data_IF_031845298120
#
_entry.id   IF_031845298120
#
_cell.length_a   1.000
_cell.length_b   1.000
_cell.length_c   1.000
_cell.angle_alpha   90.00
_cell.angle_beta   90.00
_cell.angle_gamma   90.00
#
_symmetry.space_group_name_H-M   'P 1'
#
loop_
_entity.id
_entity.type
_entity.pdbx_description
1 polymer ?
#
# COMPACT_ATOMS: atom_id res chain seq x y z
N UNK A 1 -12.74 -23.70 6.98
CA UNK A 1 -13.64 -23.98 6.08
C UNK A 1 -13.42 -23.31 4.55
N UNK A 2 -12.95 -23.98 3.42
CA UNK A 2 -12.36 -23.42 2.48
C UNK A 2 -13.86 -22.72 1.74
N UNK A 3 -13.70 -21.70 0.68
CA UNK A 3 -14.41 -21.53 -0.17
C UNK A 3 -14.17 -22.33 -1.51
N UNK A 4 -15.90 -23.07 -1.62
CA UNK A 4 -15.56 -23.65 -3.25
C UNK A 4 -15.44 -23.44 -4.04
N UNK A 5 -15.09 -21.96 -4.61
CA UNK A 5 -14.50 -21.45 -5.70
C UNK A 5 -13.02 -21.69 -6.25
N UNK A 6 -12.99 -22.40 -6.79
CA UNK A 6 -11.66 -21.45 -7.60
C UNK A 6 -11.02 -20.25 -7.28
N UNK A 7 -9.33 -20.27 -6.67
CA UNK A 7 -8.99 -19.24 -6.29
C UNK A 7 -8.34 -18.21 -7.54
N UNK A 8 -8.64 -19.02 -8.95
CA UNK A 8 -8.94 -18.04 -10.36
C UNK A 8 -9.49 -17.32 -10.51
N UNK A 9 -11.08 -17.69 -10.20
CA UNK A 9 -12.32 -17.02 -11.00
C UNK A 9 -11.91 -15.70 -9.96
N UNK A 10 -12.14 -15.99 -8.32
CA UNK A 10 -11.59 -14.89 -7.35
C UNK A 10 -10.70 -13.52 -7.77
N UNK A 11 -9.53 -14.39 -8.26
CA UNK A 11 -8.17 -13.36 -8.68
C UNK A 11 -8.48 -12.43 -9.79
N UNK A 12 -9.82 -12.73 -10.81
CA UNK A 12 -10.00 -11.95 -11.59
C UNK A 12 -10.75 -10.18 -11.41
N UNK A 13 -11.56 -10.85 -10.04
CA UNK A 13 -12.08 -9.64 -8.95
C UNK A 13 -10.85 -8.58 -8.78
N UNK A 14 -9.57 -9.41 -8.07
CA UNK A 14 -8.20 -8.60 -7.78
C UNK A 14 -7.45 -7.61 -8.79
N UNK A 15 -7.50 -8.47 -10.24
CA UNK A 15 -7.35 -7.46 -11.27
C UNK A 15 -7.81 -6.42 -11.82
N UNK A 16 -9.43 -6.83 -11.91
CA UNK A 16 -9.98 -5.98 -12.47
C UNK A 16 -9.90 -4.23 -11.25
N UNK A 17 -10.23 -4.66 -9.74
CA UNK A 17 -10.27 -3.61 -8.50
C UNK A 17 -8.74 -2.93 -8.56
N UNK A 18 -7.45 -3.46 -8.96
CA UNK A 18 -6.32 -3.34 -9.47
C UNK A 18 -6.01 -2.53 -10.56
N UNK A 19 -6.77 -3.25 -11.49
CA UNK A 19 -6.42 -1.91 -12.64
C UNK A 19 -6.74 -0.66 -12.54
N UNK A 20 -8.37 -0.89 -12.21
CA UNK A 20 -9.60 0.56 -10.99
C UNK A 20 -8.91 1.45 -10.59
N UNK A 21 -8.02 1.25 -9.50
CA UNK A 21 -7.26 1.66 -8.60
C UNK A 21 -6.31 1.89 -9.10
N UNK A 22 -5.32 1.74 -10.20
CA UNK A 22 -4.71 2.38 -10.63
C UNK A 22 -4.76 3.05 -11.63
N UNK A 23 -5.75 2.86 -12.54
CA UNK A 23 -6.65 3.97 -13.39
C UNK A 23 -6.78 5.60 -12.31
N UNK A 24 -7.42 5.23 -11.61
CA UNK A 24 -8.05 6.22 -10.86
C UNK A 24 -7.01 6.84 -10.44
N UNK A 25 -5.84 6.22 -9.62
CA UNK A 25 -4.82 7.07 -8.59
C UNK A 25 -4.23 8.19 -10.16
N UNK A 26 -3.71 7.45 -10.94
CA UNK A 26 -2.98 8.27 -12.15
C UNK A 26 -4.34 9.19 -12.32
N UNK A 27 -5.34 9.05 -12.76
CA UNK A 27 -6.21 10.49 -13.08
C UNK A 27 -6.20 11.13 -12.23
N UNK A 28 -6.38 11.02 -11.10
CA UNK A 28 -6.47 11.83 -9.82
C UNK A 28 -4.68 12.68 -10.14
N UNK A 29 -4.01 12.33 -10.49
CA UNK A 29 -2.52 12.36 -9.90
C UNK A 29 -2.23 13.43 -11.59
N UNK A 30 -2.43 13.54 -12.64
CA UNK A 30 -2.37 13.72 -13.89
C UNK A 30 -3.36 14.44 -14.27
N UNK A 31 -4.37 14.64 -14.27
CA UNK A 31 -5.60 15.19 -14.88
C UNK A 31 -5.84 16.33 -13.53
N UNK A 32 -6.11 15.99 -12.26
CA UNK A 32 -6.54 16.68 -11.20
C UNK A 32 -5.43 17.46 -10.33
N UNK A 33 -4.29 16.76 -10.36
CA UNK A 33 -3.41 17.84 -9.19
C UNK A 33 -1.96 18.09 -10.17
N UNK A 34 -2.16 18.34 -11.32
CA UNK A 34 -1.38 18.63 -12.61
C UNK A 34 0.14 18.04 -12.69
N UNK A 35 0.22 16.90 -12.98
CA UNK A 35 1.04 15.75 -13.65
C UNK A 35 1.51 15.22 -12.23
N UNK A 36 3.06 14.35 -12.48
CA UNK A 36 4.20 13.39 -12.42
C UNK A 36 5.48 14.37 -12.32
N UNK A 37 6.42 14.77 -11.61
CA UNK A 37 7.50 14.72 -11.80
C UNK A 37 8.48 14.06 -11.26
N UNK A 38 9.61 13.99 -11.32
CA UNK A 38 10.75 13.77 -10.76
C UNK A 38 11.52 15.07 -9.85
N UNK A 39 11.57 16.37 -10.39
CA UNK A 39 11.85 17.75 -10.71
C UNK A 39 10.92 18.72 -10.72
N UNK A 40 10.91 19.40 -9.97
CA UNK A 40 9.92 20.53 -10.22
C UNK A 40 9.78 21.57 -9.53
N UNK A 41 9.44 23.16 -10.38
CA UNK A 41 9.54 24.56 -9.15
C UNK A 41 8.12 23.93 -8.69
N UNK A 42 7.22 23.73 -9.00
CA UNK A 42 5.84 22.87 -8.44
C UNK A 42 6.21 22.07 -7.64
N UNK A 43 6.87 21.96 -6.33
CA UNK A 43 6.98 20.53 -5.52
C UNK A 43 5.57 19.84 -5.28
N UNK A 44 4.62 19.94 -5.58
CA UNK A 44 3.49 19.36 -5.85
C UNK A 44 3.40 18.20 -6.18
N UNK A 45 4.33 18.34 -7.65
CA UNK A 45 4.23 16.93 -8.41
C UNK A 45 5.11 16.18 -8.46
N UNK A 46 6.34 16.64 -7.34
CA UNK A 46 6.81 15.90 -6.84
C UNK A 46 6.25 14.64 -5.96
N UNK A 47 5.38 15.54 -4.96
CA UNK A 47 4.41 14.49 -4.21
C UNK A 47 3.73 13.55 -5.15
N UNK A 48 3.11 14.37 -5.73
CA UNK A 48 2.39 13.53 -6.44
C UNK A 48 2.98 11.92 -6.99
N UNK A 49 3.97 11.77 -7.23
CA UNK A 49 4.89 10.57 -7.54
C UNK A 49 4.21 9.37 -6.23
N UNK A 50 4.25 10.07 -4.73
CA UNK A 50 4.26 8.89 -3.83
C UNK A 50 3.18 8.35 -3.74
N UNK A 51 1.95 9.08 -3.62
CA UNK A 51 0.97 8.19 -3.94
C UNK A 51 0.58 7.09 -4.87
N UNK A 52 0.98 7.53 -6.23
CA UNK A 52 0.54 6.58 -7.31
C UNK A 52 1.75 5.43 -6.83
N UNK A 53 3.08 5.49 -6.74
CA UNK A 53 3.87 4.57 -6.40
C UNK A 53 3.49 3.45 -5.12
N UNK A 54 2.72 4.16 -4.28
CA UNK A 54 2.57 3.45 -2.71
C UNK A 54 1.25 2.38 -2.93
N UNK A 55 0.40 3.25 -3.90
CA UNK A 55 -1.06 2.34 -4.25
C UNK A 55 -0.57 1.17 -5.65
N UNK A 56 0.18 1.48 -6.54
CA UNK A 56 0.32 0.66 -7.73
C UNK A 56 1.36 -0.26 -7.17
N UNK A 57 2.23 -0.17 -6.47
CA UNK A 57 3.69 -0.57 -6.13
C UNK A 57 3.23 -1.66 -4.60
N UNK A 58 3.42 -0.95 -3.39
CA UNK A 58 2.81 -1.89 -2.04
C UNK A 58 1.75 -2.21 -2.31
N UNK A 59 -0.10 -1.82 -2.75
CA UNK A 59 -1.37 -2.34 -2.64
C UNK A 59 -1.42 -3.17 -3.49
N UNK A 60 -1.36 -3.10 -4.74
CA UNK A 60 -1.79 -3.84 -6.17
C UNK A 60 -0.50 -4.63 -6.43
N UNK A 61 0.78 -4.36 -6.55
CA UNK A 61 1.63 -5.71 -7.04
C UNK A 61 1.99 -6.29 -5.76
N UNK A 62 1.87 -6.01 -4.70
CA UNK A 62 1.96 -6.85 -3.42
C UNK A 62 0.81 -7.55 -3.02
N UNK A 63 -0.23 -7.42 -3.43
CA UNK A 63 -1.67 -7.99 -3.50
C UNK A 63 -1.44 -8.92 -4.49
N UNK A 64 -1.16 -8.54 -5.64
CA UNK A 64 -0.79 -9.57 -6.79
C UNK A 64 0.53 -10.43 -6.35
N UNK A 65 1.29 -10.40 -5.86
CA UNK A 65 2.20 -10.96 -5.42
C UNK A 65 1.79 -12.38 -4.28
N UNK A 66 0.76 -11.94 -3.61
CA UNK A 66 0.37 -13.03 -2.75
C UNK A 66 -0.52 -13.78 -3.17
N UNK A 67 -1.54 -13.06 -3.86
CA UNK A 67 -2.45 -14.26 -4.81
C UNK A 67 -1.81 -15.52 -5.72
N UNK A 68 -0.62 -14.70 -6.22
CA UNK A 68 0.29 -15.77 -7.55
C UNK A 68 0.02 -17.07 -7.20
N UNK A 69 0.49 -17.34 -5.75
CA UNK A 69 1.25 -19.09 -5.47
C UNK A 69 -0.92 -19.77 -5.51
N UNK A 70 -1.93 -19.18 -5.26
CA UNK A 70 -3.06 -19.68 -5.79
C UNK A 70 -3.79 -19.36 -7.30
N UNK A 71 -3.20 -18.58 -8.15
CA UNK A 71 -4.09 -17.99 -9.04
C UNK A 71 -3.43 -18.36 -10.09
N UNK A 72 -2.19 -18.76 -10.61
CA UNK A 72 -1.32 -19.32 -11.48
C UNK A 72 -1.15 -20.56 -11.66
N UNK A 73 -1.10 -21.17 -13.20
CA UNK A 73 -0.97 -23.15 -13.14
C UNK A 73 0.20 -23.35 -13.57
N UNK A 74 1.03 -22.68 -13.28
CA UNK A 74 2.68 -23.35 -13.05
C UNK A 74 3.26 -24.12 -11.64
N UNK A 75 3.84 -24.39 -12.29
CA UNK A 75 5.14 -25.53 -10.81
C UNK A 75 5.64 -24.81 -9.75
N UNK A 76 5.77 -25.44 -8.71
CA UNK A 76 6.01 -24.62 -7.54
C UNK A 76 7.70 -23.64 -7.49
N UNK A 77 8.38 -24.03 -8.15
CA UNK A 77 9.77 -23.16 -8.36
C UNK A 77 9.15 -22.00 -9.24
N UNK A 78 8.65 -22.16 -9.91
CA UNK A 78 7.94 -21.17 -11.08
C UNK A 78 7.72 -19.68 -10.09
N UNK A 79 6.30 -20.18 -9.35
CA UNK A 79 5.30 -19.67 -8.18
C UNK A 79 5.95 -18.60 -7.30
N UNK A 80 7.35 -19.57 -6.77
CA UNK A 80 8.43 -18.95 -6.23
C UNK A 80 9.05 -17.92 -6.49
N UNK A 81 9.37 -17.92 -7.71
CA UNK A 81 10.25 -16.85 -8.35
C UNK A 81 9.14 -15.89 -9.30
N UNK A 82 8.14 -16.16 -9.24
CA UNK A 82 7.15 -14.85 -9.41
C UNK A 82 7.08 -13.93 -8.35
N UNK A 83 6.39 -14.82 -7.27
CA UNK A 83 5.84 -14.22 -6.18
C UNK A 83 7.31 -13.76 -5.14
N UNK A 84 8.32 -13.65 -5.44
CA UNK A 84 9.74 -13.31 -4.83
C UNK A 84 10.18 -12.02 -6.18
N UNK A 85 9.92 -11.84 -7.17
CA UNK A 85 9.86 -11.00 -8.02
C UNK A 85 9.20 -9.73 -8.21
N UNK A 86 7.53 -10.64 -7.59
CA UNK A 86 6.56 -9.26 -7.69
C UNK A 86 6.35 -8.24 -6.41
N UNK A 87 7.05 -9.09 -5.50
CA UNK A 87 7.29 -8.34 -3.72
C UNK A 87 8.36 -7.30 -4.29
N UNK A 88 9.97 -7.99 -4.71
CA UNK A 88 10.74 -6.90 -4.41
C UNK A 88 10.18 -6.04 -6.02
N UNK A 89 9.35 -5.99 -7.28
CA UNK A 89 9.05 -4.75 -7.49
C UNK A 89 8.48 -3.50 -6.61
N UNK A 90 7.43 -4.43 -5.47
CA UNK A 90 6.82 -3.86 -4.75
C UNK A 90 7.04 -2.94 -3.75
N UNK A 91 8.46 -3.48 -3.54
CA UNK A 91 9.49 -3.08 -2.31
C UNK A 91 10.27 -1.94 -3.26
N UNK A 92 10.41 -1.93 -4.13
CA UNK A 92 11.46 -0.81 -4.79
C UNK A 92 10.64 0.18 -5.37
N UNK A 93 9.35 -0.06 -5.81
CA UNK A 93 8.54 0.86 -6.08
C UNK A 93 7.91 1.67 -4.74
N UNK A 94 7.63 0.82 -3.53
CA UNK A 94 7.40 1.54 -2.28
C UNK A 94 8.44 2.78 -1.59
N UNK A 95 9.92 2.01 -1.86
CA UNK A 95 10.87 2.89 -1.60
C UNK A 95 11.04 4.31 -2.00
N UNK A 96 10.43 4.42 -3.28
CA UNK A 96 11.07 5.35 -4.05
C UNK A 96 9.56 6.37 -4.03
N UNK A 97 8.64 5.71 -3.68
CA UNK A 97 7.24 6.76 -3.64
C UNK A 97 7.49 7.41 -2.26
N UNK A 98 8.42 6.83 -1.15
CA UNK A 98 8.64 7.33 0.33
C UNK A 98 9.83 7.76 -0.03
N UNK A 99 10.49 8.09 -0.86
CA UNK A 99 11.71 8.78 -1.44
C UNK A 99 11.06 10.08 -1.96
N UNK A 100 10.19 9.94 -2.55
CA UNK A 100 9.42 11.01 -3.18
C UNK A 100 8.80 12.28 -2.05
N UNK A 101 8.28 11.67 -1.51
CA UNK A 101 7.30 12.31 -0.24
C UNK A 101 8.57 12.70 0.57
N UNK A 102 10.08 12.40 0.80
CA UNK A 102 10.73 12.89 1.86
C UNK A 102 11.77 14.12 0.92
N UNK A 103 11.61 13.91 -0.27
CA UNK A 103 12.11 14.87 -1.43
C UNK A 103 11.30 16.02 -1.45
N UNK A 104 10.15 15.92 -1.34
CA UNK A 104 8.62 17.12 -1.48
C UNK A 104 9.09 17.79 0.01
N UNK A 105 8.85 17.15 0.68
CA UNK A 105 9.39 18.29 2.15
C UNK A 105 10.45 18.35 2.26
N UNK A 106 11.60 17.67 2.15
CA UNK A 106 13.05 18.78 1.83
C UNK A 106 13.11 19.57 0.93
N UNK A 107 12.17 19.41 -0.17
CA UNK A 107 12.60 20.47 -1.11
C UNK A 107 11.89 22.17 -0.67
N UNK A 108 10.38 21.93 0.38
CA UNK A 108 9.18 22.52 0.50
C UNK A 108 9.71 23.09 1.89
N UNK A 109 10.60 23.08 3.05
CA UNK A 109 10.91 23.13 4.30
C UNK A 109 9.59 22.63 5.49
N UNK A 110 9.20 21.32 4.65
CA UNK A 110 7.93 21.27 5.67
C UNK A 110 9.32 20.01 6.36
N UNK A 111 8.49 19.59 7.66
CA UNK A 111 9.39 18.90 8.93
C UNK A 111 8.96 17.46 8.38
N UNK A 112 9.99 16.30 8.40
CA UNK A 112 9.66 14.97 8.09
C UNK A 112 8.86 14.37 9.54
N UNK A 113 8.49 13.02 9.60
CA UNK A 113 8.00 12.55 10.16
C UNK A 113 7.13 12.87 11.59
N UNK A 114 5.96 13.75 11.02
CA UNK A 114 5.52 14.08 12.11
C UNK A 114 4.18 13.99 12.37
N UNK A 115 3.69 13.19 11.29
CA UNK A 115 2.09 12.38 11.03
C UNK A 115 2.09 10.97 11.11
N UNK A 116 0.90 10.90 11.81
CA UNK A 116 0.80 9.13 12.70
C UNK A 116 1.06 8.25 10.95
N UNK A 117 0.41 9.19 9.84
CA UNK A 117 0.56 8.21 8.76
C UNK A 117 1.91 7.80 8.33
N UNK A 118 3.02 9.14 8.03
CA UNK A 118 4.54 8.71 8.33
C UNK A 118 5.19 7.47 9.43
N UNK A 119 4.39 7.65 10.28
CA UNK A 119 4.48 6.33 11.33
C UNK A 119 4.41 5.09 10.75
N UNK A 120 3.33 4.86 10.36
CA UNK A 120 2.46 3.74 10.24
C UNK A 120 3.36 3.73 8.38
N UNK A 121 3.69 4.26 7.98
CA UNK A 121 4.01 4.06 6.84
C UNK A 121 5.92 3.48 6.55
N UNK A 122 6.30 4.51 7.37
CA UNK A 122 7.83 3.77 7.94
C UNK A 122 7.86 2.25 8.44
N UNK A 123 6.83 2.25 9.37
CA UNK A 123 7.13 0.65 10.10
C UNK A 123 6.50 -0.07 9.22
N UNK A 124 5.44 0.15 8.10
CA UNK A 124 4.63 -1.11 7.11
C UNK A 124 5.87 -1.38 6.49
N UNK A 125 6.75 -0.73 5.30
CA UNK A 125 7.70 -0.66 4.58
C UNK A 125 8.82 -1.42 5.17
N UNK A 126 9.24 -1.24 6.76
CA UNK A 126 10.44 -1.70 7.19
C UNK A 126 9.62 -3.15 7.30
N UNK A 127 8.88 -3.53 7.72
CA UNK A 127 8.19 -4.91 7.86
C UNK A 127 8.45 -5.74 6.66
N UNK A 128 7.74 -4.92 5.53
CA UNK A 128 7.31 -5.54 4.59
C UNK A 128 8.84 -6.01 3.90
N UNK A 129 10.19 -4.98 4.30
CA UNK A 129 11.57 -5.23 4.00
C UNK A 129 11.86 -6.62 4.62
N UNK A 130 11.56 -6.58 5.74
CA UNK A 130 12.17 -7.70 6.66
C UNK A 130 11.44 -8.83 6.15
N UNK A 131 10.10 -9.26 5.79
CA UNK A 131 9.21 -10.13 5.21
C UNK A 131 9.61 -10.55 4.01
N UNK A 132 10.25 -9.66 3.30
CA UNK A 132 10.98 -10.11 2.18
C UNK A 132 11.87 -10.84 1.97
N UNK A 133 13.00 -10.29 2.99
CA UNK A 133 14.47 -10.97 3.18
C UNK A 133 14.42 -12.03 3.63
N UNK A 134 13.68 -12.18 5.24
CA UNK A 134 13.14 -13.60 5.66
C UNK A 134 13.00 -14.51 4.43
N UNK A 135 11.67 -14.33 3.96
CA UNK A 135 11.23 -15.06 2.96
C UNK A 135 12.24 -14.98 1.75
N UNK A 136 13.25 -14.21 1.23
CA UNK A 136 14.64 -14.90 0.42
C UNK A 136 15.29 -15.94 0.85
N UNK A 137 15.66 -15.87 2.19
CA UNK A 137 16.86 -16.40 2.95
C UNK A 137 16.26 -17.73 3.26
N UNK A 138 14.86 -17.62 3.57
CA UNK A 138 14.36 -18.73 4.02
C UNK A 138 13.77 -19.92 3.10
N UNK A 139 13.12 -19.21 2.14
CA UNK A 139 12.70 -20.07 0.92
C UNK A 139 13.89 -20.37 -0.75
N UNK A 140 13.96 -18.78 -0.44
CA UNK A 140 14.58 -19.36 -1.64
C UNK A 140 16.60 -19.43 -1.87
N UNK A 141 17.10 -17.96 -1.34
CA UNK A 141 18.72 -19.00 -1.34
C UNK A 141 19.30 -18.39 -0.13
N UNK A 142 20.05 -19.18 1.00
CA UNK A 142 20.69 -19.99 0.66
C UNK A 142 19.50 -21.55 1.09
N UNK A 143 18.28 -21.15 1.52
CA UNK A 143 17.25 -21.94 1.72
C UNK A 143 17.19 -22.41 3.12
N UNK A 144 16.67 -22.77 4.14
CA UNK A 144 16.27 -23.00 5.50
C UNK A 144 16.19 -24.36 5.02
N UNK A 145 16.31 -25.47 6.50
CA UNK A 145 16.62 -26.50 6.62
C UNK A 145 14.91 -26.85 6.43
N UNK A 146 14.73 -28.43 6.19
CA UNK A 146 12.93 -28.71 6.08
C UNK A 146 12.68 -28.23 7.17
N UNK A 147 12.73 -28.75 8.39
CA UNK A 147 12.32 -27.99 9.97
C UNK A 147 12.13 -26.73 9.84
N UNK A 148 13.43 -25.79 9.57
CA UNK A 148 12.87 -24.52 9.88
C UNK A 148 12.23 -23.91 8.69
N UNK A 149 11.39 -24.35 7.74
CA UNK A 149 10.82 -23.94 6.58
C UNK A 149 9.50 -24.30 7.47
N UNK A 150 9.21 -25.48 7.16
CA UNK A 150 8.02 -25.91 8.01
C UNK A 150 7.45 -25.26 9.19
N UNK A 151 8.43 -24.64 10.28
CA UNK A 151 8.02 -23.99 11.28
C UNK A 151 7.77 -22.55 11.33
N UNK A 152 8.26 -22.34 10.22
CA UNK A 152 8.66 -20.59 9.17
C UNK A 152 7.60 -20.28 8.36
N UNK A 153 6.90 -21.58 7.96
CA UNK A 153 6.09 -20.92 7.23
C UNK A 153 4.54 -20.17 7.49
N UNK A 154 3.85 -21.01 8.83
CA UNK A 154 3.18 -20.17 9.60
C UNK A 154 3.25 -18.68 9.90
N UNK A 155 4.43 -18.22 10.20
CA UNK A 155 5.11 -16.97 10.55
C UNK A 155 5.23 -15.69 8.85
N UNK A 156 5.64 -16.45 8.09
CA UNK A 156 5.73 -15.80 7.11
C UNK A 156 4.66 -16.03 6.19
N UNK A 157 3.27 -17.09 6.40
CA UNK A 157 2.52 -17.01 5.65
C UNK A 157 1.09 -16.92 6.53
N UNK A 158 1.17 -15.93 7.56
CA UNK A 158 0.37 -15.32 8.62
C UNK A 158 -0.13 -14.17 8.04
N UNK A 159 -1.21 -14.00 7.10
CA UNK A 159 -1.56 -13.34 6.92
C UNK A 159 -3.50 -13.58 6.30
N UNK A 160 -3.54 -15.31 6.63
CA UNK A 160 -4.69 -15.70 6.05
C UNK A 160 -5.18 -17.43 6.73
N UNK A 161 -4.19 -18.19 7.28
CA UNK A 161 -4.92 -19.63 7.50
C UNK A 161 -4.54 -20.29 9.19
N UNK A 162 -3.72 -19.36 9.63
CA UNK A 162 -4.43 -19.55 11.24
C UNK A 162 -4.52 -18.07 12.39
N UNK A 163 -5.87 -18.26 12.64
CA UNK A 163 -6.66 -17.45 13.33
C UNK A 163 -5.40 -17.23 14.65
N UNK A 164 -5.17 -15.43 14.50
CA UNK A 164 -4.38 -14.91 15.75
C UNK A 164 -3.14 -13.54 14.92
N UNK A 165 -3.51 -12.92 16.14
CA UNK A 165 -2.74 -11.77 15.06
C UNK A 165 -3.45 -11.41 14.13
N UNK A 166 -3.27 -11.84 13.19
CA UNK A 166 -3.73 -11.15 11.57
C UNK A 166 -5.08 -10.04 11.97
N UNK A 167 -6.21 -9.99 12.43
CA UNK A 167 -6.79 -9.72 13.02
C UNK A 167 -6.38 -8.19 13.04
N UNK A 168 -5.42 -7.50 13.67
CA UNK A 168 -5.12 -6.35 13.45
C UNK A 168 -4.46 -5.37 12.85
N UNK A 169 -4.08 -6.45 12.02
CA UNK A 169 -3.34 -5.30 10.72
C UNK A 169 -4.59 -5.04 9.64
N UNK A 170 -5.64 -6.10 9.12
CA UNK A 170 -6.25 -5.72 8.54
C UNK A 170 -7.96 -4.81 9.56
N UNK A 171 -7.65 -5.46 9.97
CA UNK A 171 -8.99 -4.15 11.23
C UNK A 171 -8.09 -2.86 11.23
N UNK A 172 -6.45 -3.08 11.78
CA UNK A 172 -6.12 -1.16 11.66
C UNK A 172 -6.70 -0.10 10.19
N UNK A 173 -5.93 -1.09 8.98
CA UNK A 173 -6.05 -0.32 7.99
C UNK A 173 -7.91 -0.43 7.86
N UNK A 174 -9.22 -0.99 8.41
CA UNK A 174 -10.16 -1.13 8.09
C UNK A 174 -10.94 -0.04 8.80
N UNK A 175 -10.33 -0.34 10.00
CA UNK A 175 -10.59 0.81 11.37
C UNK A 175 -10.14 2.44 11.65
N UNK A 176 -8.82 2.74 10.44
CA UNK A 176 -8.93 4.02 9.82
C UNK A 176 -9.17 4.40 8.53
N UNK A 177 -9.97 3.62 7.94
CA UNK A 177 -10.52 3.72 6.57
C UNK A 177 -11.96 3.98 7.56
N UNK A 178 -12.26 3.65 8.46
CA UNK A 178 -13.75 3.60 9.18
C UNK A 178 -14.00 4.73 9.99
N UNK A 179 -12.99 5.40 10.23
CA UNK A 179 -12.46 6.53 11.47
C UNK A 179 -12.76 7.77 10.39
N UNK A 180 -11.62 7.41 10.04
CA UNK A 180 -11.77 8.54 8.63
C UNK A 180 -12.79 8.89 7.70
N UNK A 181 -13.46 7.70 6.87
CA UNK A 181 -14.71 7.90 6.48
C UNK A 181 -16.06 8.57 7.77
N UNK A 182 -15.79 8.35 8.62
CA UNK A 182 -16.79 8.74 9.91
C UNK A 182 -16.79 10.12 10.12
N UNK A 183 -15.30 10.39 10.46
CA UNK A 183 -14.75 12.24 10.88
C UNK A 183 -15.13 12.64 9.25
N UNK A 184 -15.04 12.56 7.84
CA UNK A 184 -15.70 13.14 6.92
C UNK A 184 -17.07 13.41 6.98
N UNK A 185 -17.52 12.46 6.96
CA UNK A 185 -19.42 12.79 7.33
C UNK A 185 -19.80 13.16 8.22
N UNK A 186 -18.94 13.60 9.76
CA UNK A 186 -19.74 14.51 10.52
C UNK A 186 -18.79 15.75 10.07
N UNK A 187 -17.91 15.91 9.77
CA UNK A 187 -17.71 17.27 8.89
C UNK A 187 -17.93 17.92 7.83
N UNK A 188 -18.97 16.81 7.24
CA UNK A 188 -19.53 17.43 6.36
C UNK A 188 -21.24 17.52 6.26
N UNK A 189 -21.55 17.49 7.49
CA UNK A 189 -22.78 17.18 8.48
C UNK A 189 -22.69 18.18 9.66
N UNK A 190 -21.65 18.43 9.50
CA UNK A 190 -21.85 20.21 10.83
C UNK A 190 -21.76 20.96 9.90
N UNK A 191 -21.64 22.31 10.74
CA UNK A 191 -22.42 23.42 10.78
C UNK A 191 -20.89 24.35 9.92
N UNK A 192 -21.27 24.61 8.81
CA UNK A 192 -19.91 25.95 8.59
C UNK A 192 -19.45 27.17 9.13
N UNK A 193 -18.90 27.53 9.17
CA UNK A 193 -18.50 28.89 9.87
C UNK A 193 -19.60 29.70 9.70
N UNK A 194 -20.11 30.66 10.25
CA UNK A 194 -21.35 31.63 10.16
C UNK A 194 -20.69 32.77 9.53
N UNK A 195 -21.53 32.92 8.14
CA UNK A 195 -20.57 34.16 7.46
C UNK A 195 -20.63 35.53 8.63
N UNK A 196 -20.30 35.93 8.99
CA UNK A 196 -20.07 37.68 9.02
C UNK A 196 -20.38 38.71 7.71
N UNK A 197 -21.78 38.79 7.77
CA UNK A 197 -22.25 40.05 7.39
C UNK A 197 -21.97 41.60 7.60
N UNK A 198 -21.30 41.43 7.80
CA UNK A 198 -20.37 42.27 8.89
C UNK A 198 -19.00 43.23 7.64
N UNK A 199 -19.05 42.75 6.74
CA UNK A 199 -17.84 42.73 6.20
C UNK A 199 -17.74 43.77 4.86
N UNK A 200 -19.21 43.97 4.32
CA UNK A 200 -19.43 44.94 3.23
C UNK A 200 -19.69 46.32 3.44
N UNK A 201 -19.46 46.95 4.99
CA UNK A 201 -20.10 48.41 4.98
C UNK A 201 -18.90 49.23 5.32
N UNK A 202 -18.37 50.10 4.30
CA UNK A 202 -17.18 50.67 4.24
C UNK A 202 -15.82 50.54 4.16
N UNK A 203 -15.87 50.51 2.80
CA UNK A 203 -15.13 51.75 2.13
C UNK A 203 -15.86 52.20 0.99
#
# INVERSE_FOLDING_TARGET
MGLQMKALHLSFVVHVLGVAGAVMVLVWNISFRGGLAWSSSNKNLIFNVHPVLMLIGLVIMGGEAIISYKALPFKKAEKKLIHLILHAIALILGIIGIYMAFKNHNESGIANLYSLHSWLGIGLIVLYGIQWIFGFLMFFYPGGTADLRRESLPWHNSGLDKYGSEAFLVNFTAIVAILYGTFVLLTALSRGPEEDNHSYSAI
#
